data_IF_693599948441
#
_entry.id   IF_693599948441
#
_cell.length_a   1.000
_cell.length_b   1.000
_cell.length_c   1.000
_cell.angle_alpha   90.00
_cell.angle_beta   90.00
_cell.angle_gamma   90.00
#
_symmetry.space_group_name_H-M   'P 1'
#
loop_
_entity.id
_entity.type
_entity.pdbx_description
1 polymer ?
#
# COMPACT_ATOMS: atom_id res chain seq x y z
N UNK A 1 -21.51 19.93 14.56
CA UNK A 1 -20.31 19.14 13.41
C UNK A 1 -19.30 17.83 13.91
N UNK A 2 -18.72 17.90 15.13
CA UNK A 2 -18.12 17.11 15.53
C UNK A 2 -19.38 15.47 16.11
N UNK A 3 -19.94 15.73 16.31
CA UNK A 3 -20.88 14.81 16.46
C UNK A 3 -21.57 13.96 15.07
N UNK A 4 -21.89 14.64 14.01
CA UNK A 4 -22.18 14.33 13.06
C UNK A 4 -21.21 13.17 12.23
N UNK A 5 -19.76 13.30 12.56
CA UNK A 5 -18.48 13.14 12.41
C UNK A 5 -18.33 11.63 13.30
N UNK A 6 -18.76 11.91 14.12
CA UNK A 6 -18.60 10.45 15.09
C UNK A 6 -19.56 9.50 14.91
N UNK A 7 -20.78 10.53 14.30
CA UNK A 7 -21.82 9.24 13.83
C UNK A 7 -21.83 8.45 12.67
N UNK A 8 -21.16 8.97 11.82
CA UNK A 8 -20.88 8.54 10.54
C UNK A 8 -19.81 7.61 10.65
N UNK A 9 -18.49 7.79 11.81
CA UNK A 9 -17.35 7.38 11.67
C UNK A 9 -18.34 5.86 12.43
N UNK A 10 -19.04 6.04 13.77
CA UNK A 10 -18.94 4.85 14.39
C UNK A 10 -20.89 4.27 12.87
N UNK A 11 -21.12 4.40 11.95
CA UNK A 11 -21.66 3.93 10.34
C UNK A 11 -20.91 3.05 10.20
N UNK A 12 -19.61 3.57 9.62
CA UNK A 12 -18.62 3.10 8.86
C UNK A 12 -17.84 2.32 9.95
N UNK A 13 -17.99 2.20 11.40
CA UNK A 13 -17.25 0.85 11.95
C UNK A 13 -18.12 -0.14 11.86
N UNK A 14 -19.20 0.39 11.97
CA UNK A 14 -20.43 -0.95 11.92
C UNK A 14 -20.43 -1.72 10.90
N UNK A 15 -20.36 -1.31 9.81
CA UNK A 15 -20.26 -1.60 8.77
C UNK A 15 -19.38 -2.51 8.27
N UNK A 16 -18.07 -1.96 8.43
CA UNK A 16 -16.79 -2.97 8.26
C UNK A 16 -16.67 -3.88 9.59
N UNK A 17 -16.74 -3.68 10.49
CA UNK A 17 -16.58 -5.08 11.69
C UNK A 17 -17.81 -5.63 11.35
N UNK A 18 -18.72 -5.89 10.56
CA UNK A 18 -19.29 -7.17 10.18
C UNK A 18 -18.62 -8.00 8.93
N UNK A 19 -18.31 -6.97 8.18
CA UNK A 19 -17.62 -7.25 6.84
C UNK A 19 -16.16 -8.25 7.67
N UNK A 20 -15.21 -7.70 8.40
CA UNK A 20 -14.16 -8.19 8.95
C UNK A 20 -14.31 -9.43 10.19
N UNK A 21 -15.81 -10.01 10.31
CA UNK A 21 -16.02 -10.87 11.02
C UNK A 21 -16.29 -11.81 10.03
N UNK A 22 -16.89 -11.80 8.78
CA UNK A 22 -17.50 -12.37 7.97
C UNK A 22 -16.59 -12.99 7.04
N UNK A 23 -15.60 -11.97 6.62
CA UNK A 23 -14.51 -12.35 5.69
C UNK A 23 -13.25 -12.49 6.49
N UNK A 24 -12.24 -13.37 6.30
CA UNK A 24 -11.06 -13.84 7.22
C UNK A 24 -9.92 -12.86 5.79
N UNK A 25 -9.97 -12.83 5.16
CA UNK A 25 -9.25 -12.07 4.25
C UNK A 25 -9.10 -10.51 4.01
N UNK A 26 -10.61 -9.77 4.55
CA UNK A 26 -10.85 -8.58 4.94
C UNK A 26 -9.62 -7.85 5.35
N UNK A 27 -9.86 -6.74 4.69
CA UNK A 27 -8.63 -5.83 4.78
C UNK A 27 -9.01 -3.98 5.24
N UNK A 28 -9.50 -3.41 5.85
CA UNK A 28 -9.76 -2.17 5.80
C UNK A 28 -8.15 -1.15 5.75
N UNK A 29 -8.53 -0.39 4.69
CA UNK A 29 -6.78 0.25 4.49
C UNK A 29 -7.48 1.81 4.65
N UNK A 30 -7.25 2.86 5.84
CA UNK A 30 -7.08 3.71 5.83
C UNK A 30 -6.19 4.92 5.26
N UNK A 31 -6.65 5.65 4.87
CA UNK A 31 -5.73 7.02 3.99
C UNK A 31 -5.84 8.43 3.54
N UNK A 32 -4.83 8.99 3.71
CA UNK A 32 -4.98 10.26 3.97
C UNK A 32 -5.26 11.25 2.56
N UNK A 33 -5.71 12.77 2.42
CA UNK A 33 -5.75 13.27 1.71
C UNK A 33 -5.02 13.31 0.15
N UNK A 34 -3.38 12.82 0.44
CA UNK A 34 -2.59 12.39 -0.05
C UNK A 34 -2.68 11.23 -0.77
N UNK A 35 -3.91 9.98 -0.34
CA UNK A 35 -3.67 8.94 -0.94
C UNK A 35 -2.19 8.00 0.04
N UNK A 36 -1.71 8.74 1.18
CA UNK A 36 -0.38 7.38 2.16
C UNK A 36 -1.48 7.16 2.73
N UNK A 37 -1.30 5.83 2.91
CA UNK A 37 -1.58 4.69 4.15
C UNK A 37 -1.21 4.99 5.51
N UNK A 38 -2.44 5.47 6.15
CA UNK A 38 -2.15 6.00 7.29
C UNK A 38 -2.05 4.24 8.34
N UNK A 39 -2.89 3.19 7.99
CA UNK A 39 -2.48 2.09 8.29
C UNK A 39 -3.60 0.89 8.04
N UNK A 40 -3.58 0.00 8.31
CA UNK A 40 -4.44 -1.27 7.86
C UNK A 40 -5.06 -1.79 8.82
N UNK A 41 -6.56 -2.58 8.97
CA UNK A 41 -7.51 -3.08 10.34
C UNK A 41 -7.04 -4.41 9.35
N UNK A 42 -7.17 -5.83 10.09
CA UNK A 42 -7.58 -6.78 9.58
C UNK A 42 -8.73 -6.98 11.26
N UNK A 43 -8.83 -6.32 12.36
CA UNK A 43 -9.64 -7.07 12.97
C UNK A 43 -10.84 -5.67 13.35
N UNK A 44 -11.91 -6.01 14.41
CA UNK A 44 -12.83 -4.89 14.95
C UNK A 44 -12.15 -3.90 15.73
N UNK A 45 -10.75 -4.62 16.97
CA UNK A 45 -10.10 -3.40 17.49
C UNK A 45 -9.00 -2.35 16.67
N UNK A 46 -8.52 -3.06 15.54
CA UNK A 46 -7.48 -2.41 14.74
C UNK A 46 -8.26 -1.53 14.43
N UNK A 47 -9.53 -1.64 13.91
CA UNK A 47 -10.56 -0.65 12.64
C UNK A 47 -10.47 0.48 13.66
N UNK A 48 -11.18 -0.20 15.09
CA UNK A 48 -11.54 0.96 16.51
C UNK A 48 -10.69 1.92 16.58
N UNK A 49 -9.12 1.56 16.31
CA UNK A 49 -7.92 2.60 16.40
C UNK A 49 -7.41 3.24 15.37
N UNK A 50 -7.71 2.45 14.31
CA UNK A 50 -7.66 3.60 12.83
C UNK A 50 -8.42 4.55 12.47
N UNK A 51 -9.92 3.99 12.82
CA UNK A 51 -10.66 5.49 12.77
C UNK A 51 -10.58 6.47 13.61
N UNK A 52 -9.51 6.27 14.65
CA UNK A 52 -9.18 7.59 15.54
C UNK A 52 -8.47 8.10 15.18
N UNK A 53 -7.48 7.86 14.34
CA UNK A 53 -6.21 8.64 13.40
C UNK A 53 -6.52 9.56 12.96
N UNK A 54 -5.67 11.14 13.51
CA UNK A 54 -5.49 12.20 13.38
C UNK A 54 -5.22 12.55 11.65
N UNK A 55 -5.87 12.67 10.89
CA UNK A 55 -5.70 12.95 9.45
C UNK A 55 -6.21 11.97 8.70
N UNK A 56 -6.77 10.83 9.33
CA UNK A 56 -7.46 10.07 7.90
C UNK A 56 -8.50 10.67 7.24
N UNK A 57 -8.26 11.21 5.51
CA UNK A 57 -9.11 11.30 5.29
C UNK A 57 -10.29 10.11 4.67
N UNK A 58 -10.20 8.99 4.56
CA UNK A 58 -10.88 7.92 4.25
C UNK A 58 -10.37 6.39 4.19
N UNK A 59 -11.22 5.77 4.42
CA UNK A 59 -11.00 4.27 4.25
C UNK A 59 -11.53 3.54 2.95
N UNK A 60 -11.39 2.29 3.45
CA UNK A 60 -11.50 1.17 1.72
C UNK A 60 -11.15 -0.31 2.23
N UNK A 61 -11.90 -1.10 1.75
CA UNK A 61 -12.13 -2.67 2.18
C UNK A 61 -11.69 -3.40 0.38
N UNK A 62 -10.71 -3.97 0.93
CA UNK A 62 -10.12 -4.81 -0.46
C UNK A 62 -11.32 -6.13 -0.84
N UNK A 63 -12.48 -5.58 -0.93
CA UNK A 63 -13.31 -6.52 -1.29
C UNK A 63 -13.05 -7.69 -2.29
N UNK A 64 -13.46 -8.90 -2.29
CA UNK A 64 -13.21 -9.69 -3.34
C UNK A 64 -14.30 -9.27 -5.08
N UNK A 65 -15.39 -8.43 -4.90
CA UNK A 65 -16.04 -8.00 -5.84
C UNK A 65 -15.46 -7.03 -6.67
N UNK A 66 -15.70 -6.71 -8.00
CA UNK A 66 -15.27 -5.30 -9.03
C UNK A 66 -15.62 -3.93 -8.06
N UNK A 67 -16.16 -3.65 -7.57
CA UNK A 67 -16.24 -3.10 -6.81
C UNK A 67 -15.34 -2.56 -5.89
N UNK A 68 -14.93 -1.21 -5.58
CA UNK A 68 -14.09 -0.81 -4.15
C UNK A 68 -15.21 -0.02 -3.44
N UNK A 69 -15.82 -0.51 -1.95
CA UNK A 69 -16.51 0.03 -1.46
C UNK A 69 -14.92 1.13 -0.24
N UNK A 70 -15.92 2.21 0.09
CA UNK A 70 -15.04 2.57 1.02
C UNK A 70 -15.97 4.20 1.74
N UNK A 71 -15.48 4.56 2.13
CA UNK A 71 -16.04 6.14 3.38
C UNK A 71 -15.13 7.17 3.20
N UNK A 72 -15.65 8.26 2.68
CA UNK A 72 -14.97 9.71 2.92
C UNK A 72 -15.22 9.94 3.97
N UNK A 73 -14.50 10.17 4.41
CA UNK A 73 -14.73 11.23 5.99
C UNK A 73 -14.61 13.18 5.79
N UNK A 74 -13.88 13.31 4.75
CA UNK A 74 -14.39 14.89 4.43
C UNK A 74 -15.87 15.42 4.06
N UNK A 75 -16.13 14.30 3.08
CA UNK A 75 -17.57 14.32 2.39
C UNK A 75 -18.55 13.89 3.10
N UNK A 76 -18.31 12.92 3.96
CA UNK A 76 -19.54 12.25 5.07
C UNK A 76 -20.02 11.07 3.96
N UNK A 77 -19.61 10.50 3.40
CA UNK A 77 -20.37 10.14 1.82
C UNK A 77 -19.49 8.43 2.31
N UNK A 78 -20.59 7.44 1.59
CA UNK A 78 -20.06 6.13 1.29
C UNK A 78 -19.87 6.14 0.34
N UNK A 79 -18.99 5.27 -1.00
CA UNK A 79 -18.90 5.09 -1.93
C UNK A 79 -18.62 4.42 -2.29
N UNK A 80 -19.19 3.55 -3.28
CA UNK A 80 -19.12 1.91 -4.21
C UNK A 80 -18.29 2.84 -5.75
N UNK A 81 -17.32 2.63 -5.77
CA UNK A 81 -16.53 2.61 -7.09
C UNK A 81 -16.14 2.10 -8.32
N UNK A 82 -16.71 1.72 -9.28
CA UNK A 82 -17.04 1.12 -10.36
C UNK A 82 -16.20 1.69 -11.42
N UNK A 83 -15.56 2.54 -11.45
CA UNK A 83 -15.04 3.89 -12.64
C UNK A 83 -13.83 4.18 -12.48
N UNK A 84 -13.12 3.38 -13.98
CA UNK A 84 -11.78 3.45 -14.20
C UNK A 84 -10.62 4.85 -14.55
N UNK A 85 -11.63 6.11 -14.29
CA UNK A 85 -10.88 7.60 -14.60
C UNK A 85 -10.19 8.32 -13.88
N UNK A 86 -10.09 8.12 -12.85
CA UNK A 86 -10.22 9.29 -11.91
C UNK A 86 -8.73 9.16 -11.04
N UNK A 87 -8.16 7.72 -10.78
CA UNK A 87 -7.27 7.69 -9.99
C UNK A 87 -5.96 7.05 -10.69
N UNK A 88 -6.59 6.13 -11.50
CA UNK A 88 -5.42 5.34 -12.68
C UNK A 88 -4.54 6.17 -13.30
N UNK A 89 -4.99 6.67 -13.94
CA UNK A 89 -4.43 8.15 -15.52
C UNK A 89 -2.82 8.81 -14.30
N UNK A 90 -3.26 9.17 -13.26
CA UNK A 90 -2.26 10.20 -12.57
C UNK A 90 -1.36 9.89 -11.83
N UNK A 91 -1.46 8.28 -11.57
CA UNK A 91 -0.50 7.61 -11.00
C UNK A 91 0.39 6.65 -11.74
N UNK A 92 0.37 6.42 -12.74
CA UNK A 92 2.07 6.28 -13.58
C UNK A 92 2.19 6.65 -14.18
N UNK A 93 1.60 8.41 -14.89
CA UNK A 93 2.65 9.17 -14.78
C UNK A 93 3.19 9.75 -13.18
N UNK A 94 2.85 9.38 -12.32
CA UNK A 94 3.77 9.84 -10.91
C UNK A 94 5.01 8.72 -11.31
N UNK A 95 4.77 7.63 -10.78
CA UNK A 95 6.13 6.44 -11.32
C UNK A 95 6.75 6.97 -12.34
N UNK A 96 6.34 7.14 -13.29
CA UNK A 96 7.25 7.28 -14.24
C UNK A 96 8.65 8.34 -14.01
N UNK A 97 7.47 9.62 -13.63
CA UNK A 97 8.38 10.65 -12.98
C UNK A 97 8.91 10.23 -12.07
N UNK A 98 8.75 9.66 -10.90
CA UNK A 98 9.98 9.67 -9.55
C UNK A 98 10.60 8.53 -10.41
N UNK A 99 10.59 7.95 -11.46
CA UNK A 99 11.87 7.20 -11.56
C UNK A 99 13.29 8.17 -12.37
N UNK A 100 12.49 8.75 -12.88
CA UNK A 100 12.81 10.17 -13.90
C UNK A 100 13.91 11.05 -13.04
N UNK A 101 13.06 11.10 -11.71
CA UNK A 101 14.07 11.93 -10.26
C UNK A 101 15.27 11.21 -9.89
N UNK A 102 14.75 9.55 -9.34
CA UNK A 102 15.61 8.41 -8.60
C UNK A 102 16.44 8.72 -10.06
N UNK A 103 17.31 8.82 -10.77
CA UNK A 103 18.07 8.63 -12.05
C UNK A 103 18.80 9.62 -12.40
N UNK A 104 18.04 10.80 -11.84
CA UNK A 104 18.51 12.58 -12.20
C UNK A 104 18.98 12.38 -11.19
N UNK A 105 18.83 11.92 -9.94
CA UNK A 105 19.49 12.43 -8.83
C UNK A 105 20.55 11.36 -8.58
N UNK A 106 20.65 10.33 -8.96
CA UNK A 106 22.17 8.88 -8.70
C UNK A 106 22.93 9.69 -9.08
N UNK A 107 23.90 9.26 -8.30
CA UNK A 107 25.34 9.56 -8.07
C UNK A 107 25.80 8.45 -9.46
N UNK A 108 25.21 6.98 -9.26
CA UNK A 108 25.41 6.10 -10.38
C UNK A 108 23.79 5.29 -10.51
N UNK A 109 23.64 5.02 -11.78
CA UNK A 109 22.65 4.64 -11.99
C UNK A 109 22.72 3.25 -11.61
N UNK A 110 23.59 2.54 -12.26
CA UNK A 110 24.32 0.93 -12.15
C UNK A 110 24.05 0.84 -10.47
N UNK A 111 24.62 1.91 -9.73
CA UNK A 111 24.24 1.35 -8.59
C UNK A 111 23.01 0.85 -8.16
N UNK A 112 22.39 2.11 -8.44
CA UNK A 112 20.37 1.79 -8.24
C UNK A 112 20.07 0.55 -8.79
N UNK A 113 20.51 0.66 -10.13
CA UNK A 113 20.28 -0.89 -10.24
C UNK A 113 20.61 -2.09 -10.04
N UNK A 114 21.97 -1.67 -9.54
CA UNK A 114 22.23 -3.07 -8.26
C UNK A 114 21.72 -3.05 -7.20
N UNK A 115 21.32 -2.24 -6.17
CA UNK A 115 20.32 -1.96 -5.07
C UNK A 115 18.55 -2.56 -5.69
N UNK A 116 18.62 -2.51 -6.26
CA UNK A 116 17.37 -2.56 -6.65
C UNK A 116 17.22 -4.69 -7.28
N UNK A 117 18.22 -4.68 -7.73
CA UNK A 117 18.12 -6.20 -7.98
C UNK A 117 18.51 -6.86 -6.69
N UNK A 118 19.52 -6.81 -5.99
CA UNK A 118 19.70 -7.23 -4.44
C UNK A 118 18.48 -7.08 -3.47
N UNK A 119 17.37 -6.15 -3.73
CA UNK A 119 16.34 -6.17 -3.08
C UNK A 119 15.37 -7.11 -3.43
N UNK A 120 15.14 -7.14 -4.65
CA UNK A 120 14.23 -7.73 -5.19
C UNK A 120 14.76 -9.40 -4.91
N UNK A 121 15.89 -9.40 -5.02
CA UNK A 121 16.30 -11.24 -4.68
C UNK A 121 16.15 -11.35 -2.95
N UNK A 122 15.99 -10.63 -1.98
CA UNK A 122 15.73 -10.70 -1.19
C UNK A 122 14.42 -11.09 -0.56
N UNK A 123 13.27 -10.03 -1.23
CA UNK A 123 12.16 -10.23 -1.51
C UNK A 123 11.54 -11.39 -1.79
N UNK A 124 11.51 -12.04 -3.30
CA UNK A 124 12.06 -13.23 -3.90
C UNK A 124 11.71 -14.46 -2.93
N UNK A 125 12.97 -14.69 -2.36
CA UNK A 125 13.70 -15.42 -1.38
C UNK A 125 12.68 -15.49 -0.07
N UNK A 126 12.06 -14.34 0.24
CA UNK A 126 10.87 -13.87 1.68
C UNK A 126 9.75 -14.95 1.05
N UNK A 127 9.24 -14.36 0.00
CA UNK A 127 8.03 -14.78 -0.93
C UNK A 127 8.22 -16.58 -1.15
N UNK A 128 9.23 -17.30 -1.46
CA UNK A 128 9.58 -18.48 -1.76
C UNK A 128 9.22 -19.05 -0.31
N UNK A 129 9.66 -18.39 1.02
CA UNK A 129 9.31 -19.04 2.39
C UNK A 129 8.35 -19.23 2.79
N UNK A 130 7.67 -17.97 2.66
CA UNK A 130 6.30 -17.71 3.01
C UNK A 130 5.00 -18.20 2.37
N UNK A 131 5.43 -18.67 0.89
CA UNK A 131 4.07 -19.16 0.45
C UNK A 131 3.36 -17.71 -0.48
N UNK A 132 4.22 -16.53 -0.74
CA UNK A 132 3.61 -15.02 -0.90
C UNK A 132 3.56 -15.50 -2.54
N UNK A 133 2.00 -15.65 -3.18
CA UNK A 133 2.09 -15.26 -4.55
C UNK A 133 3.11 -13.91 -5.14
N UNK A 134 4.12 -14.17 -5.96
CA UNK A 134 4.51 -12.99 -6.63
C UNK A 134 4.99 -13.04 -8.20
N UNK A 135 5.42 -11.92 -9.01
CA UNK A 135 5.65 -11.71 -10.13
C UNK A 135 6.50 -10.74 -10.09
N UNK A 136 7.34 -10.95 -11.70
CA UNK A 136 8.78 -9.78 -11.47
C UNK A 136 8.09 -9.18 -13.13
N UNK A 137 8.26 -7.94 -13.21
CA UNK A 137 8.17 -7.29 -13.96
C UNK A 137 9.18 -6.34 -14.40
N UNK A 138 9.61 -6.24 -15.69
CA UNK A 138 10.66 -5.11 -15.92
C UNK A 138 10.27 -4.40 -16.63
N UNK A 139 10.73 -2.75 -16.89
CA UNK A 139 10.28 -1.70 -17.64
C UNK A 139 11.30 -0.42 -17.86
N UNK A 140 11.11 -0.28 -19.21
CA UNK A 140 12.12 0.78 -19.32
C UNK A 140 11.12 2.26 -18.67
N UNK A 141 11.42 2.40 -17.39
CA UNK A 141 10.62 3.50 -16.94
C UNK A 141 11.27 5.42 -16.99
N UNK A 142 12.68 4.85 -17.80
CA UNK A 142 13.57 6.13 -17.55
C UNK A 142 13.97 6.79 -18.76
N UNK A 143 13.92 6.18 -20.00
CA UNK A 143 13.71 6.40 -21.44
C UNK A 143 15.61 6.34 -21.70
N UNK A 144 16.08 5.44 -21.15
CA UNK A 144 17.56 5.14 -20.90
C UNK A 144 17.09 3.37 -20.67
N UNK A 145 18.05 2.65 -21.48
CA UNK A 145 18.59 0.82 -21.89
C UNK A 145 18.39 0.26 -19.79
N UNK A 146 17.85 1.10 -18.86
CA UNK A 146 18.40 0.78 -17.82
C UNK A 146 17.03 0.00 -17.12
N UNK A 147 16.93 -0.92 -17.12
CA UNK A 147 15.39 -1.80 -16.24
C UNK A 147 15.29 -1.88 -15.00
N UNK A 148 14.46 -1.15 -14.35
CA UNK A 148 14.10 -0.93 -12.93
C UNK A 148 13.12 -2.68 -13.08
N UNK A 149 13.80 -3.33 -12.10
CA UNK A 149 12.85 -4.91 -11.57
C UNK A 149 11.86 -4.49 -10.55
N UNK A 150 10.52 -4.17 -11.06
CA UNK A 150 9.20 -4.30 -9.69
C UNK A 150 8.93 -5.27 -9.45
N UNK A 151 9.12 -5.80 -8.60
CA UNK A 151 8.35 -6.98 -7.79
C UNK A 151 7.32 -6.97 -7.64
N UNK A 152 5.83 -7.70 -7.96
CA UNK A 152 4.49 -7.57 -7.70
C UNK A 152 4.00 -8.97 -6.82
N UNK A 153 3.49 -8.27 -5.87
CA UNK A 153 2.91 -9.32 -5.04
C UNK A 153 1.29 -9.38 -4.79
N UNK A 154 0.55 -10.24 -4.60
CA UNK A 154 -0.81 -10.47 -5.34
C UNK A 154 -1.29 -11.35 -4.06
N UNK A 155 -1.81 -10.30 -2.68
CA UNK A 155 -2.29 -10.86 -1.48
C UNK A 155 -4.08 -10.53 -1.48
N UNK A 156 -4.76 -11.35 -2.06
CA UNK A 156 -6.03 -11.24 -2.49
C UNK A 156 -6.83 -10.29 -3.78
N UNK A 157 -7.15 -9.85 -3.06
CA UNK A 157 -7.51 -8.37 -4.37
C UNK A 157 -6.23 -7.22 -4.61
N UNK A 158 -5.35 -7.85 -3.55
CA UNK A 158 -4.75 -6.47 -3.60
C UNK A 158 -3.24 -6.82 -4.20
N UNK A 159 -2.72 -6.04 -4.97
CA UNK A 159 -1.47 -5.98 -5.43
C UNK A 159 -0.20 -4.78 -5.14
N UNK A 160 0.72 -5.15 -4.35
CA UNK A 160 1.85 -4.94 -4.05
C UNK A 160 2.89 -4.84 -5.06
N UNK A 161 2.84 -3.30 -5.04
CA UNK A 161 4.35 -3.11 -5.85
C UNK A 161 5.35 -2.43 -4.83
N UNK A 162 6.78 -3.22 -4.74
CA UNK A 162 7.40 -2.79 -4.09
C UNK A 162 8.93 -2.58 -5.70
N UNK A 163 9.53 -0.77 -5.04
CA UNK A 163 11.43 -1.31 -5.16
C UNK A 163 12.20 -0.57 -4.14
N UNK A 164 13.15 -0.22 -4.46
CA UNK A 164 13.64 0.19 -3.38
C UNK A 164 13.50 2.04 -2.96
N UNK A 165 12.70 2.22 -3.45
CA UNK A 165 12.58 3.70 -3.72
C UNK A 165 11.26 4.01 -3.49
N UNK A 166 9.81 3.07 -3.78
CA UNK A 166 8.84 3.17 -4.06
C UNK A 166 7.95 1.59 -3.45
N UNK A 167 6.90 1.47 -2.34
CA UNK A 167 6.43 0.58 -2.33
C UNK A 167 4.67 1.55 -1.97
N UNK A 168 4.08 0.65 -3.03
CA UNK A 168 2.25 1.11 -3.17
C UNK A 168 1.54 -0.31 -3.02
N UNK A 169 0.47 0.23 -2.98
CA UNK A 169 -0.98 -1.07 -3.23
C UNK A 169 -1.86 -0.30 -4.32
N UNK A 170 -2.01 -1.40 -4.95
CA UNK A 170 -2.88 -1.32 -6.05
C UNK A 170 -3.90 -1.84 -5.39
N UNK A 171 -5.56 -1.33 -5.31
CA UNK A 171 -7.00 -2.11 -5.02
C UNK A 171 -7.75 -1.60 -6.36
N UNK A 172 -7.95 -2.70 -6.92
CA UNK A 172 -8.88 -2.25 -8.41
C UNK A 172 -7.78 -1.38 -9.23
N UNK A 173 -8.50 -0.14 -9.44
CA UNK A 173 -8.43 0.82 -9.86
C UNK A 173 -7.61 1.92 -9.21
N UNK A 174 -7.22 1.93 -7.84
CA UNK A 174 -6.52 2.68 -7.11
C UNK A 174 -5.32 2.59 -6.70
N UNK A 175 -4.50 3.78 -6.38
CA UNK A 175 -3.64 3.49 -5.92
C UNK A 175 -3.30 4.58 -4.71
N UNK A 176 -2.84 4.07 -3.59
CA UNK A 176 -2.58 4.00 -2.37
C UNK A 176 -1.03 3.78 -2.01
N UNK A 177 -0.10 4.93 -1.17
CA UNK A 177 1.03 5.07 -1.31
C UNK A 177 1.72 4.69 -0.19
N UNK A 178 2.05 3.67 0.23
CA UNK A 178 2.71 3.27 1.52
C UNK A 178 4.19 4.09 1.84
N UNK A 179 5.10 4.07 0.98
CA UNK A 179 6.39 4.85 0.94
C UNK A 179 6.43 5.37 -0.18
N UNK A 180 7.20 6.43 -0.24
CA UNK A 180 7.63 6.82 -1.91
C UNK A 180 9.24 8.11 -1.10
N UNK A 181 9.86 8.39 -2.51
CA UNK A 181 10.46 9.74 -1.88
C UNK A 181 10.00 11.35 -1.52
N UNK A 182 8.84 11.22 -1.74
CA UNK A 182 8.63 12.70 -1.25
C UNK A 182 7.31 12.62 0.49
N UNK A 183 7.25 11.10 0.61
CA UNK A 183 6.22 10.53 1.98
C UNK A 183 7.12 9.20 2.13
N UNK A 184 8.14 9.68 3.21
CA UNK A 184 9.06 8.94 3.86
C UNK A 184 7.85 8.32 5.28
N UNK A 185 7.90 7.40 5.82
CA UNK A 185 7.21 7.22 6.80
C UNK A 185 7.95 6.30 7.68
N UNK A 186 7.95 6.39 9.16
CA UNK A 186 8.43 5.76 10.46
C UNK A 186 8.76 4.51 10.14
N UNK A 187 9.80 3.77 10.20
CA UNK A 187 10.27 2.65 9.39
C UNK A 187 9.21 1.44 10.16
N UNK A 188 9.42 2.21 11.74
CA UNK A 188 8.27 0.98 12.45
C UNK A 188 6.48 0.98 11.91
N UNK A 189 6.24 2.06 11.75
CA UNK A 189 4.97 1.87 10.58
C UNK A 189 4.75 1.48 9.52
N UNK A 190 5.69 1.53 9.01
CA UNK A 190 5.93 0.46 7.24
C UNK A 190 5.98 -0.52 7.96
N UNK A 191 6.76 -1.17 8.74
CA UNK A 191 7.03 -2.52 9.12
C UNK A 191 5.79 -3.08 9.58
N UNK A 192 4.94 -2.05 10.05
CA UNK A 192 3.67 -2.59 11.06
C UNK A 192 2.50 -2.42 9.13
N UNK A 193 2.28 -2.17 8.24
CA UNK A 193 1.83 -1.92 7.05
C UNK A 193 1.62 -3.20 6.60
N UNK A 194 3.10 -3.47 6.44
CA UNK A 194 3.59 -4.55 5.37
C UNK A 194 3.51 -5.84 5.92
N UNK A 195 3.51 -5.75 7.53
CA UNK A 195 2.85 -6.98 8.07
C UNK A 195 2.07 -7.19 8.30
N UNK A 196 1.06 -7.25 7.83
CA UNK A 196 -0.75 -6.94 7.79
C UNK A 196 -1.02 -7.20 6.62
N UNK A 197 -0.17 -6.41 5.45
CA UNK A 197 -0.52 -6.82 3.93
C UNK A 197 -0.28 -8.24 3.53
N UNK A 198 1.43 -8.50 4.12
CA UNK A 198 1.44 -9.72 4.01
C UNK A 198 0.80 -11.54 5.01
N UNK A 199 0.28 -10.66 6.11
CA UNK A 199 -0.27 -11.58 6.92
C UNK A 199 1.34 -12.59 7.80
N UNK A 200 2.42 -12.00 7.88
CA UNK A 200 3.88 -12.60 8.23
C UNK A 200 4.24 -10.93 9.35
N UNK A 201 4.80 -12.18 10.39
CA UNK A 201 5.01 -11.22 11.72
C UNK A 201 6.02 -9.64 11.31
N UNK A 202 6.28 -8.94 11.87
CA UNK A 202 6.78 -7.34 11.88
C UNK A 202 8.20 -8.04 11.86
N UNK A 203 8.40 -8.84 12.53
CA UNK A 203 10.01 -8.95 12.89
C UNK A 203 10.46 -9.73 11.66
N UNK A 204 9.88 -10.49 10.73
CA UNK A 204 10.29 -11.32 9.29
C UNK A 204 10.47 -10.01 8.67
N UNK A 205 9.28 -9.46 8.56
CA UNK A 205 9.10 -7.64 8.11
C UNK A 205 10.49 -6.94 7.67
N UNK A 206 10.51 -6.20 8.98
CA UNK A 206 11.92 -5.80 9.43
C UNK A 206 13.45 -7.00 9.09
N UNK A 207 13.10 -7.86 9.61
CA UNK A 207 14.62 -8.77 8.69
C UNK A 207 14.63 -8.34 6.92
N UNK A 208 14.15 -8.43 6.13
CA UNK A 208 14.00 -8.18 4.80
C UNK A 208 14.20 -6.84 4.51
N UNK A 209 13.74 -6.18 4.95
CA UNK A 209 14.27 -4.76 4.92
C UNK A 209 15.04 -4.25 5.30
N UNK A 210 15.64 -4.58 6.57
CA UNK A 210 17.05 -4.04 7.76
C UNK A 210 17.66 -5.56 7.71
N UNK A 211 18.22 -6.20 6.83
CA UNK A 211 18.94 -7.41 7.89
C UNK A 211 20.19 -7.49 8.65
N UNK A 212 20.55 -6.26 8.79
CA UNK A 212 21.22 -5.50 9.75
C UNK A 212 20.78 -5.54 11.01
N UNK A 213 19.63 -5.72 11.43
CA UNK A 213 18.77 -5.70 12.86
C UNK A 213 19.00 -6.70 13.51
N UNK A 214 19.98 -6.83 14.83
CA UNK A 214 20.01 -8.11 15.80
C UNK A 214 19.17 -7.88 16.28
#
# INVERSE_FOLDING_TARGET
MASELAEFKKGCYNHFRDELKEHKDAMIIGFDAKHVVMGIATTPTELRDLLKLKGLNAVVINHPDIFMVGYDFKKKSQFVRTDDSVLGRLYTKTIDKQYKEIFKNAKSKQLVTQENHELIQRIEDFCMRYQIPHSKSAGDRAGDNTNIIVINLMMGNIKIEITEELTYIQLHETYLIVHDMHHDIETSKYMNIMSKLLFVPELEVQRLFMPNVR
#
